data_IF_279939012438
#
_entry.id   IF_279939012438
#
_cell.length_a   1.000
_cell.length_b   1.000
_cell.length_c   1.000
_cell.angle_alpha   90.00
_cell.angle_beta   90.00
_cell.angle_gamma   90.00
#
_symmetry.space_group_name_H-M   'P 1'
#
loop_
_entity.id
_entity.type
_entity.pdbx_description
1 polymer ?
#
# COMPACT_ATOMS: atom_id res chain seq x y z
N UNK A 1 16.89 3.81 9.74
CA UNK A 1 16.66 4.91 10.41
C UNK A 1 16.39 6.18 8.76
N UNK A 2 17.73 6.66 8.20
CA UNK A 2 17.38 7.80 7.76
C UNK A 2 16.16 7.00 6.22
N UNK A 3 16.56 5.96 5.72
CA UNK A 3 15.20 5.57 5.44
C UNK A 3 13.86 5.85 5.42
N UNK A 4 13.43 5.26 5.94
CA UNK A 4 12.56 5.37 7.03
C UNK A 4 11.66 7.02 6.93
N UNK A 5 12.44 8.02 7.25
CA UNK A 5 12.24 9.35 7.26
C UNK A 5 11.97 9.24 6.20
N UNK A 6 12.40 8.76 5.02
CA UNK A 6 12.23 9.86 3.43
C UNK A 6 11.35 8.99 2.59
N UNK A 7 11.09 7.88 3.20
CA UNK A 7 9.43 7.46 3.29
C UNK A 7 8.50 8.05 3.24
N UNK A 8 8.63 8.56 5.00
CA UNK A 8 7.75 9.12 5.73
C UNK A 8 7.18 10.71 4.88
N UNK A 9 8.21 11.08 4.28
CA UNK A 9 8.45 12.38 3.81
C UNK A 9 7.69 12.41 2.74
N UNK A 10 7.62 11.11 2.05
CA UNK A 10 6.81 10.82 0.59
C UNK A 10 5.26 10.69 0.68
N UNK A 11 5.38 9.71 1.40
CA UNK A 11 3.86 9.39 1.94
C UNK A 11 3.08 10.75 2.87
N UNK A 12 3.78 11.27 3.78
CA UNK A 12 3.30 12.42 4.39
C UNK A 12 2.83 12.26 5.65
N UNK A 13 3.18 10.73 5.80
CA UNK A 13 2.90 10.05 6.98
C UNK A 13 3.80 9.54 8.23
N UNK A 14 4.22 10.06 9.27
CA UNK A 14 4.86 9.86 10.37
C UNK A 14 4.50 8.84 11.45
N UNK A 15 4.69 7.88 11.39
CA UNK A 15 4.79 6.94 11.77
C UNK A 15 4.84 7.06 13.53
N UNK A 16 3.61 6.39 14.67
CA UNK A 16 4.49 6.37 16.03
C UNK A 16 5.00 5.01 16.11
N UNK A 17 4.67 4.14 15.18
CA UNK A 17 5.22 2.44 15.87
C UNK A 17 6.00 2.54 14.25
N UNK A 18 7.02 2.57 14.11
CA UNK A 18 8.01 2.02 13.06
C UNK A 18 8.30 1.37 13.06
N UNK A 19 8.39 -0.01 13.61
CA UNK A 19 8.22 -1.33 13.67
C UNK A 19 6.83 -1.37 12.52
N UNK A 20 5.63 -1.23 11.98
CA UNK A 20 4.44 -1.01 11.45
C UNK A 20 4.86 -1.17 10.12
N UNK A 21 5.89 0.18 9.94
CA UNK A 21 6.60 0.67 8.42
C UNK A 21 7.43 -0.58 8.13
N UNK A 22 8.21 -0.35 9.31
CA UNK A 22 9.33 -1.23 9.21
C UNK A 22 8.51 -3.04 8.24
N UNK A 23 8.06 -3.28 9.09
CA UNK A 23 7.17 -5.12 8.50
C UNK A 23 6.50 -4.53 7.78
N UNK A 24 6.23 -3.52 7.17
CA UNK A 24 5.31 -3.01 5.48
C UNK A 24 5.78 -3.44 4.53
N UNK A 25 7.14 -3.78 5.00
CA UNK A 25 8.74 -3.03 3.58
C UNK A 25 8.97 -4.65 3.51
N UNK A 26 8.71 -5.42 4.38
CA UNK A 26 9.60 -6.92 4.19
C UNK A 26 8.79 -7.54 3.80
N UNK A 27 9.13 -7.91 2.64
CA UNK A 27 8.65 -9.23 1.58
C UNK A 27 9.62 -10.64 2.52
N UNK A 28 8.44 -11.76 2.20
CA UNK A 28 8.34 -13.49 2.93
C UNK A 28 9.77 -13.50 2.60
N UNK A 29 10.58 -13.56 1.51
CA UNK A 29 11.55 -14.35 1.04
C UNK A 29 12.76 -13.66 1.86
N UNK A 30 12.93 -13.06 2.79
CA UNK A 30 13.64 -12.23 3.81
C UNK A 30 13.27 -12.91 5.31
N UNK A 31 12.34 -12.80 5.70
CA UNK A 31 11.76 -13.49 6.94
C UNK A 31 10.09 -14.25 6.76
N UNK A 32 10.19 -15.68 6.79
CA UNK A 32 9.08 -16.02 6.12
C UNK A 32 8.06 -16.35 8.00
N UNK A 33 8.59 -16.20 8.44
CA UNK A 33 7.51 -15.62 10.15
C UNK A 33 7.15 -14.23 10.10
N UNK A 34 7.98 -13.61 9.89
CA UNK A 34 7.64 -11.80 10.22
C UNK A 34 7.80 -10.73 9.01
N UNK A 35 6.82 -10.99 8.17
CA UNK A 35 6.85 -10.22 7.01
C UNK A 35 5.42 -9.13 6.76
N UNK A 36 5.01 -8.50 5.36
CA UNK A 36 3.98 -7.81 5.53
C UNK A 36 3.10 -8.78 4.38
N UNK A 37 2.39 -9.76 4.69
CA UNK A 37 1.75 -10.43 4.35
C UNK A 37 0.11 -9.97 5.04
N UNK A 38 0.40 -10.20 6.23
CA UNK A 38 -1.22 -9.94 6.94
C UNK A 38 -1.83 -8.25 6.58
N UNK A 39 -0.75 -7.43 6.50
CA UNK A 39 -0.82 -6.06 6.43
C UNK A 39 -0.95 -6.32 4.87
N UNK A 40 -0.74 -6.78 4.22
CA UNK A 40 -1.14 -6.39 2.48
C UNK A 40 -2.45 -6.89 2.25
N UNK A 41 -3.04 -7.91 3.23
CA UNK A 41 -4.67 -8.62 3.32
C UNK A 41 -5.02 -7.50 3.84
N UNK A 42 -5.02 -6.39 5.23
CA UNK A 42 -5.63 -5.55 5.36
C UNK A 42 -5.70 -4.22 4.82
N UNK A 43 -4.63 -3.80 3.84
CA UNK A 43 -3.89 -3.03 3.26
C UNK A 43 -5.36 -3.05 1.97
N UNK A 44 -5.55 -4.26 1.21
CA UNK A 44 -6.29 -4.57 0.49
C UNK A 44 -7.89 -3.79 0.62
N UNK A 45 -8.35 -4.63 1.90
CA UNK A 45 -9.81 -4.23 2.43
C UNK A 45 -10.00 -2.61 2.67
N UNK A 46 -8.48 -2.07 3.50
CA UNK A 46 -8.94 -0.46 3.77
C UNK A 46 -9.01 0.34 2.27
N UNK A 47 -8.14 0.04 1.57
CA UNK A 47 -8.14 0.48 0.07
C UNK A 47 -9.43 0.42 -0.76
N UNK A 48 -9.89 -0.78 -0.51
CA UNK A 48 -11.88 -1.14 -1.07
C UNK A 48 -12.62 -0.52 -0.29
N UNK A 49 -12.43 -0.23 1.33
CA UNK A 49 -13.53 0.94 1.40
C UNK A 49 -13.07 2.16 1.12
N UNK A 50 -11.81 2.62 1.41
CA UNK A 50 -11.96 4.41 1.01
C UNK A 50 -12.54 4.55 -0.17
N UNK A 51 -11.93 3.66 -1.14
CA UNK A 51 -12.29 4.13 -2.58
C UNK A 51 -13.58 4.07 -3.09
N UNK A 52 -14.19 2.49 -2.42
CA UNK A 52 -15.81 2.82 -2.43
C UNK A 52 -16.52 3.83 -1.97
N UNK A 53 -16.39 4.14 -0.57
CA UNK A 53 -16.97 5.38 -0.07
C UNK A 53 -16.97 6.61 -0.90
N UNK A 54 -15.76 6.26 -1.53
CA UNK A 54 -15.41 7.88 -2.16
C UNK A 54 -16.38 7.85 -3.74
N UNK A 55 -16.45 7.02 -3.89
CA UNK A 55 -17.19 6.62 -5.63
C UNK A 55 -18.54 6.85 -5.22
N UNK A 56 -19.00 6.07 -3.72
CA UNK A 56 -20.70 5.82 -3.54
C UNK A 56 -20.86 7.42 -2.99
N UNK A 57 -20.01 8.57 -3.08
CA UNK A 57 -20.62 10.17 -2.65
C UNK A 57 -20.38 11.01 -3.78
N UNK A 58 -19.53 10.32 -4.26
CA UNK A 58 -19.41 11.18 -5.66
C UNK A 58 -20.42 10.81 -6.88
N UNK A 59 -21.11 9.81 -6.74
CA UNK A 59 -22.05 8.97 -7.71
C UNK A 59 -22.95 8.58 -7.34
N UNK A 60 -23.78 9.33 -6.23
CA UNK A 60 -24.94 8.73 -5.68
C UNK A 60 -26.25 8.54 -6.87
N UNK A 61 -26.43 8.62 -7.91
CA UNK A 61 -27.14 7.80 -8.99
C UNK A 61 -26.72 7.44 -9.70
N UNK A 62 -25.72 6.58 -9.84
CA UNK A 62 -25.10 5.57 -10.57
C UNK A 62 -25.53 4.35 -9.75
N UNK A 63 -25.69 3.51 -11.11
CA UNK A 63 -25.92 2.03 -10.64
C UNK A 63 -24.67 1.34 -10.05
N UNK A 64 -24.90 -0.01 -9.21
CA UNK A 64 -24.01 -1.08 -8.39
C UNK A 64 -23.00 -1.57 -9.66
N UNK A 65 -23.73 -2.11 -10.75
CA UNK A 65 -22.97 -2.37 -11.76
C UNK A 65 -21.54 -1.24 -11.96
N UNK A 66 -22.38 0.27 -12.37
CA UNK A 66 -21.45 1.22 -12.52
C UNK A 66 -20.48 1.32 -11.94
N UNK A 67 -20.96 1.48 -10.44
CA UNK A 67 -19.70 1.55 -9.03
C UNK A 67 -18.80 0.47 -9.16
N UNK A 68 -18.67 -0.77 -9.48
CA UNK A 68 -18.17 -1.81 -9.53
C UNK A 68 -16.95 -1.52 -10.77
N UNK A 69 -17.64 -0.99 -11.70
CA UNK A 69 -16.67 -0.77 -12.93
C UNK A 69 -15.70 0.40 -12.68
N UNK A 70 -15.84 1.15 -12.06
CA UNK A 70 -15.17 2.59 -11.61
C UNK A 70 -14.25 2.11 -10.55
N UNK A 71 -14.67 0.92 -9.61
CA UNK A 71 -14.19 0.58 -8.38
C UNK A 71 -12.82 -0.03 -9.30
N UNK A 72 -13.18 -0.81 -9.96
CA UNK A 72 -12.35 -2.18 -10.71
C UNK A 72 -11.18 -1.27 -11.41
N UNK A 73 -11.33 -0.07 -11.83
CA UNK A 73 -10.65 0.48 -12.62
C UNK A 73 -9.13 1.65 -12.19
N UNK A 74 -9.95 1.58 -10.64
CA UNK A 74 -8.51 2.10 -9.31
C UNK A 74 -8.40 1.39 -8.89
N UNK A 75 -8.83 0.31 -7.99
CA UNK A 75 -8.17 -0.63 -7.46
C UNK A 75 -8.02 -1.95 -8.24
N UNK A 76 -6.63 -1.85 -8.62
CA UNK A 76 -6.05 -3.19 -9.36
C UNK A 76 -4.50 -3.15 -8.67
N UNK A 77 -4.09 -4.29 -9.73
CA UNK A 77 -2.87 -4.67 -9.30
C UNK A 77 -1.59 -3.67 -10.04
N UNK A 78 -2.50 -2.90 -11.59
CA UNK A 78 -2.06 -1.99 -12.24
C UNK A 78 -1.83 -0.56 -11.30
N UNK A 79 -2.86 -0.39 -10.75
CA UNK A 79 -2.88 0.99 -10.00
C UNK A 79 -1.67 0.87 -8.91
N UNK A 80 -1.88 0.18 -7.98
CA UNK A 80 -0.89 -0.53 -6.95
C UNK A 80 0.53 -0.12 -7.50
N UNK A 81 0.56 -0.80 -8.43
CA UNK A 81 2.23 -0.54 -9.15
C UNK A 81 2.94 0.60 -9.51
N UNK A 82 1.78 1.26 -10.14
CA UNK A 82 1.72 2.77 -10.43
C UNK A 82 2.00 3.39 -8.88
N UNK A 83 1.47 3.50 -7.86
CA UNK A 83 1.34 4.53 -7.14
C UNK A 83 3.21 3.41 -6.40
N UNK A 84 3.11 2.49 -6.06
CA UNK A 84 4.37 2.13 -5.52
C UNK A 84 5.76 2.68 -6.74
N UNK A 85 5.55 3.00 -7.41
CA UNK A 85 6.50 3.12 -8.59
C UNK A 85 6.58 4.68 -7.87
N UNK A 86 5.56 5.62 -7.80
CA UNK A 86 5.80 6.85 -7.58
C UNK A 86 6.26 6.86 -6.23
N UNK A 87 5.98 6.19 -5.47
CA UNK A 87 6.82 6.02 -3.98
C UNK A 87 8.25 5.44 -4.03
N UNK A 88 8.82 4.87 -4.78
CA UNK A 88 9.83 4.19 -5.30
C UNK A 88 10.16 3.28 -4.05
N UNK A 89 9.12 2.72 -3.47
CA UNK A 89 9.11 1.34 -2.94
C UNK A 89 9.97 0.14 -3.38
N UNK A 90 10.57 0.25 -4.09
CA UNK A 90 11.82 -0.60 -4.54
C UNK A 90 12.81 -0.32 -3.57
N UNK A 91 13.43 0.87 -3.17
CA UNK A 91 14.03 1.62 -3.15
C UNK A 91 14.59 0.81 -0.95
N UNK A 92 12.95 0.50 -0.65
CA UNK A 92 12.85 0.56 0.47
C UNK A 92 12.43 -0.77 0.95
N UNK A 93 12.06 -2.16 -0.06
CA UNK A 93 11.86 -3.42 0.29
C UNK A 93 12.63 -4.37 0.79
N UNK A 94 12.48 -4.88 1.75
CA UNK A 94 13.57 -6.29 2.42
C UNK A 94 13.25 -7.17 2.02
N UNK A 95 14.35 -7.55 1.13
CA UNK A 95 14.28 -8.98 0.05
C UNK A 95 15.24 -10.03 0.88
N UNK A 96 15.09 -11.33 0.85
CA UNK A 96 15.95 -12.15 0.79
C UNK A 96 16.78 -12.34 -1.02
N UNK A 97 17.97 -13.18 -0.04
CA UNK A 97 19.14 -13.39 -0.88
C UNK A 97 18.72 -13.70 -2.47
N UNK A 98 17.64 -14.58 -2.95
CA UNK A 98 17.29 -15.34 -3.86
C UNK A 98 16.58 -13.87 -4.85
N UNK A 99 16.22 -12.74 -4.46
CA UNK A 99 15.68 -11.76 -4.60
C UNK A 99 16.39 -10.67 -4.77
N UNK A 100 17.63 -10.84 -4.16
CA UNK A 100 18.51 -9.24 -4.03
C UNK A 100 19.55 -9.63 -4.90
N UNK A 101 19.45 -10.80 -5.92
CA UNK A 101 20.29 -10.88 -7.53
C UNK A 101 19.82 -10.32 -8.51
N UNK A 102 18.39 -10.17 -8.38
CA UNK A 102 17.89 -9.38 -9.34
C UNK A 102 17.96 -7.81 -9.11
N UNK A 103 18.38 -6.91 -10.16
CA UNK A 103 18.51 -5.75 -10.55
C UNK A 103 17.08 -5.02 -10.39
N UNK A 104 16.07 -5.50 -10.33
CA UNK A 104 14.49 -5.10 -10.90
C UNK A 104 13.16 -5.73 -9.49
N UNK A 105 13.32 -5.33 -8.28
CA UNK A 105 11.85 -5.63 -8.02
C UNK A 105 11.18 -6.50 -8.61
N UNK A 106 10.09 -7.40 -8.57
CA UNK A 106 9.33 -7.82 -9.30
C UNK A 106 7.63 -6.69 -9.21
N UNK A 107 7.27 -6.55 -10.10
CA UNK A 107 5.89 -5.99 -9.89
C UNK A 107 4.63 -6.31 -8.43
N UNK A 108 4.66 -7.28 -8.50
CA UNK A 108 4.17 -8.22 -7.58
C UNK A 108 4.10 -8.09 -6.36
N UNK A 109 5.24 -7.90 -6.06
CA UNK A 109 6.30 -7.50 -5.01
C UNK A 109 5.95 -6.32 -4.81
N UNK A 110 6.51 -5.38 -5.51
CA UNK A 110 5.74 -3.40 -5.39
C UNK A 110 4.46 -3.59 -4.97
N UNK A 111 3.49 -4.02 -5.86
CA UNK A 111 1.76 -3.84 -5.54
C UNK A 111 1.79 -4.08 -4.26
N UNK A 112 2.19 -5.81 -3.66
CA UNK A 112 1.70 -5.93 -2.22
C UNK A 112 2.33 -5.21 -1.54
N UNK A 113 3.21 -4.64 -1.70
CA UNK A 113 4.43 -3.90 -0.61
C UNK A 113 3.42 -2.70 -0.81
N UNK A 114 3.18 -1.79 -1.62
CA UNK A 114 2.19 -0.75 -1.45
C UNK A 114 0.76 -1.04 -0.79
N UNK A 115 -0.15 -2.09 -0.97
CA UNK A 115 -1.31 -2.66 -0.14
C UNK A 115 -0.91 -2.87 2.04
N UNK A 116 0.57 -3.28 1.72
CA UNK A 116 0.89 -3.51 3.08
C UNK A 116 1.04 -2.38 3.60
N UNK A 117 1.55 -1.37 3.10
CA UNK A 117 1.70 -0.25 3.62
C UNK A 117 0.55 0.72 3.80
N UNK A 118 -0.52 0.95 3.05
CA UNK A 118 -1.67 1.14 3.27
C UNK A 118 -2.24 0.66 4.89
N UNK A 119 -2.27 -0.86 5.17
CA UNK A 119 -2.29 -1.88 6.01
C UNK A 119 -1.90 -1.08 7.31
N UNK A 120 -0.14 -0.79 7.31
CA UNK A 120 0.45 -0.12 8.16
C UNK A 120 0.02 1.24 8.78
N UNK A 121 0.08 2.20 8.21
CA UNK A 121 -0.67 3.61 7.82
C UNK A 121 -2.15 3.43 8.85
N UNK A 122 -3.20 2.39 8.50
CA UNK A 122 -4.48 2.37 9.48
C UNK A 122 -4.37 1.93 10.51
N UNK A 123 -3.41 0.78 10.78
CA UNK A 123 -3.14 0.05 12.20
C UNK A 123 -2.24 1.38 12.77
N UNK A 124 -1.07 1.98 12.74
CA UNK A 124 -0.50 2.96 13.35
C UNK A 124 -1.50 4.18 13.04
N UNK A 125 -2.03 4.81 12.54
CA UNK A 125 -2.68 6.11 12.15
C UNK A 125 -3.99 6.19 12.31
N UNK A 126 -4.81 4.91 11.74
CA UNK A 126 -6.46 4.84 12.06
C UNK A 126 -6.67 5.48 10.09
N UNK A 127 -8.65 5.25 10.43
CA UNK A 127 -9.01 5.19 8.59
C UNK A 127 -8.33 6.77 8.44
N UNK A 128 -8.84 8.04 8.87
CA UNK A 128 -8.67 9.32 8.05
C UNK A 128 -7.15 9.30 7.67
N UNK A 129 -6.34 9.55 8.39
CA UNK A 129 -5.09 9.60 8.09
C UNK A 129 -4.76 8.27 6.32
N UNK A 130 -5.40 7.16 6.39
CA UNK A 130 -5.46 6.11 5.83
C UNK A 130 -5.85 6.39 4.87
N UNK A 131 -7.04 6.94 4.65
CA UNK A 131 -7.55 7.36 3.81
C UNK A 131 -7.37 8.72 3.18
N UNK A 132 -7.01 9.99 3.80
CA UNK A 132 -5.99 11.03 2.98
C UNK A 132 -5.09 10.27 2.35
N UNK A 133 -4.04 9.29 2.71
CA UNK A 133 -2.89 8.61 1.94
C UNK A 133 -3.63 8.34 1.20
N UNK A 134 -4.18 7.48 0.37
CA UNK A 134 -5.27 6.54 -0.52
C UNK A 134 -5.67 8.21 -1.83
N UNK A 135 -6.52 8.97 -0.58
CA UNK A 135 -6.83 9.88 -2.04
C UNK A 135 -5.91 10.62 -2.58
N UNK A 136 -5.04 10.87 -1.61
CA UNK A 136 -3.63 11.94 -2.48
C UNK A 136 -3.50 11.11 -3.42
N UNK A 137 -3.00 9.65 -3.85
CA UNK A 137 -2.16 9.01 -4.87
C UNK A 137 -3.26 8.34 -5.51
N UNK A 138 -4.55 7.86 -5.25
CA UNK A 138 -5.06 7.45 -6.08
C UNK A 138 -6.75 8.08 -6.93
#
# INVERSE_FOLDING_TARGET
MQNQKILENKIKVKFRNKRLLSLSLVHKSFDFLSNNEKLEFLGDRVLALVISKKLFNLYPHESEGNLDKKFASLVNRKTCLKISKILELDKFIVLGNTYKKNLKVENKILGDACEALIGAIYLDSGYKVAESFILKFW
#
